data_IF_187736254808
#
_entry.id   IF_187736254808
#
_cell.length_a   1.000
_cell.length_b   1.000
_cell.length_c   1.000
_cell.angle_alpha   90.00
_cell.angle_beta   90.00
_cell.angle_gamma   90.00
#
_symmetry.space_group_name_H-M   'P 1'
#
loop_
_entity.id
_entity.type
_entity.pdbx_description
1 polymer ?
#
# COMPACT_ATOMS: atom_id res chain seq x y z
N UNK A 1 -12.42 -3.31 -7.98
CA UNK A 1 -11.30 -3.72 -8.37
C UNK A 1 -10.48 -3.86 -7.19
N UNK A 2 -10.33 -2.56 -6.13
CA UNK A 2 -9.90 -2.72 -4.89
C UNK A 2 -10.29 -3.37 -3.54
N UNK A 3 -11.40 -4.11 -3.63
CA UNK A 3 -11.92 -5.13 -2.70
C UNK A 3 -11.77 -6.38 -2.79
N UNK A 4 -11.75 -6.47 -4.28
CA UNK A 4 -11.64 -8.10 -5.07
C UNK A 4 -10.16 -8.16 -4.53
N UNK A 5 -8.61 -7.18 -4.92
CA UNK A 5 -7.55 -7.83 -4.90
C UNK A 5 -7.47 -7.35 -3.08
N UNK A 6 -7.82 -7.10 -2.42
CA UNK A 6 -7.84 -7.14 -0.91
C UNK A 6 -8.16 -8.19 0.14
N UNK A 7 -9.53 -9.00 -0.92
CA UNK A 7 -10.09 -10.31 -0.55
C UNK A 7 -9.21 -11.71 -1.49
N UNK A 8 -8.50 -11.14 -2.39
CA UNK A 8 -7.62 -12.28 -2.90
C UNK A 8 -6.48 -12.27 -2.40
N UNK A 9 -5.85 -11.12 -1.63
CA UNK A 9 -4.64 -10.95 -1.14
C UNK A 9 -3.58 -11.83 -0.56
N UNK A 10 -4.76 -12.17 0.92
CA UNK A 10 -4.19 -13.49 1.99
C UNK A 10 -4.33 -15.08 1.54
N UNK A 11 -4.95 -15.13 0.17
CA UNK A 11 -4.33 -16.29 -0.89
C UNK A 11 -3.21 -16.31 -1.37
N UNK A 12 -3.21 -15.11 -2.09
CA UNK A 12 -1.97 -14.91 -2.90
C UNK A 12 -0.38 -14.91 -2.44
N UNK A 13 -1.06 -14.30 -0.88
CA UNK A 13 0.56 -13.97 -0.09
C UNK A 13 0.89 -15.34 0.53
N UNK A 14 -0.47 -16.37 0.59
CA UNK A 14 0.51 -17.44 1.13
C UNK A 14 0.77 -18.59 0.03
N UNK A 15 0.39 -18.52 -1.06
CA UNK A 15 0.32 -19.08 -2.39
C UNK A 15 2.10 -18.52 -3.09
N UNK A 16 2.22 -17.87 -3.18
CA UNK A 16 3.21 -16.69 -3.89
C UNK A 16 4.17 -16.54 -2.94
N UNK A 17 4.30 -16.34 -2.20
CA UNK A 17 4.67 -15.16 -0.87
C UNK A 17 4.82 -13.71 -1.33
N UNK A 18 4.97 -13.34 -0.54
CA UNK A 18 5.24 -11.85 -0.07
C UNK A 18 5.55 -11.00 -1.57
N UNK A 19 6.80 -11.31 -1.93
CA UNK A 19 7.71 -10.70 -2.85
C UNK A 19 6.96 -10.80 -4.19
N UNK A 20 6.60 -11.81 -4.58
CA UNK A 20 6.39 -12.79 -6.07
C UNK A 20 4.74 -12.19 -5.92
N UNK A 21 4.13 -11.86 -4.93
CA UNK A 21 2.36 -11.07 -4.84
C UNK A 21 2.59 -10.03 -5.54
N UNK A 22 3.74 -9.13 -4.51
CA UNK A 22 4.21 -7.41 -4.83
C UNK A 22 4.76 -7.33 -6.18
N UNK A 23 5.15 -8.56 -7.05
CA UNK A 23 5.79 -8.14 -8.19
C UNK A 23 4.58 -8.15 -9.01
N UNK A 24 3.87 -9.33 -8.85
CA UNK A 24 2.22 -9.50 -9.63
C UNK A 24 1.22 -7.86 -9.57
N UNK A 25 1.08 -7.19 -8.73
CA UNK A 25 0.21 -6.53 -8.15
C UNK A 25 1.32 -5.17 -8.20
N UNK A 26 2.69 -4.99 -8.65
CA UNK A 26 3.24 -3.79 -9.29
C UNK A 26 3.33 -3.85 -10.86
N UNK A 27 3.13 -5.26 -11.46
CA UNK A 27 2.73 -5.41 -13.27
C UNK A 27 1.28 -4.77 -13.50
N UNK A 28 0.41 -5.17 -12.42
CA UNK A 28 -0.78 -4.44 -12.61
C UNK A 28 -1.09 -3.54 -12.75
N UNK A 29 -0.10 -2.03 -11.48
CA UNK A 29 -0.17 -1.10 -11.61
C UNK A 29 0.56 -0.21 -12.79
N UNK A 30 1.86 -0.78 -13.44
CA UNK A 30 2.14 -0.70 -14.56
C UNK A 30 1.12 -0.78 -16.13
N UNK A 31 0.53 -1.87 -15.95
CA UNK A 31 -0.09 -2.46 -17.00
C UNK A 31 -1.32 -1.19 -16.83
N UNK A 32 -2.15 -1.11 -15.51
CA UNK A 32 -3.21 0.00 -15.56
C UNK A 32 -2.88 1.62 -15.87
N UNK A 33 -1.59 1.88 -15.64
CA UNK A 33 -1.04 3.25 -15.84
C UNK A 33 -0.89 3.32 -17.34
N UNK A 34 0.10 2.63 -18.17
CA UNK A 34 0.19 1.92 -19.58
C UNK A 34 -0.92 2.40 -20.31
N UNK A 35 -2.10 0.88 -19.92
CA UNK A 35 -3.38 0.80 -20.78
C UNK A 35 -4.18 2.70 -20.16
N UNK A 36 -4.52 2.86 -19.55
CA UNK A 36 -5.55 3.80 -19.24
C UNK A 36 -5.00 4.68 -20.15
N UNK A 37 -3.45 5.28 -20.00
CA UNK A 37 -2.93 6.25 -21.09
C UNK A 37 -3.16 6.12 -22.59
N UNK A 38 -3.11 4.90 -23.04
CA UNK A 38 -3.21 4.59 -24.21
C UNK A 38 -4.67 4.31 -24.72
N UNK A 39 -5.84 4.47 -23.63
CA UNK A 39 -7.18 3.53 -24.15
C UNK A 39 -7.57 4.83 -25.15
N UNK A 40 -8.44 4.03 -25.97
CA UNK A 40 -9.17 4.66 -27.09
C UNK A 40 -10.97 4.49 -26.77
N UNK A 41 -11.38 3.67 -26.11
CA UNK A 41 -12.23 3.67 -25.37
C UNK A 41 -12.41 3.81 -24.62
N UNK A 42 -13.58 4.29 -23.82
CA UNK A 42 -14.58 4.00 -22.39
C UNK A 42 -14.21 2.58 -21.54
N UNK A 43 -14.75 1.54 -22.55
CA UNK A 43 -14.61 0.31 -21.96
C UNK A 43 -13.03 0.04 -21.81
N UNK A 44 -12.14 -0.11 -22.37
CA UNK A 44 -10.61 -0.42 -21.96
C UNK A 44 -9.89 0.63 -20.91
N UNK A 45 -10.58 1.88 -20.56
CA UNK A 45 -10.24 2.38 -19.71
C UNK A 45 -10.96 1.57 -18.06
N UNK A 46 -11.94 1.48 -18.38
CA UNK A 46 -12.54 0.34 -17.12
C UNK A 46 -11.89 -0.40 -16.99
N UNK A 47 -11.92 -1.11 -18.39
CA UNK A 47 -10.81 -2.27 -17.56
C UNK A 47 -9.57 -2.29 -17.27
N UNK A 48 -8.68 -1.21 -17.49
CA UNK A 48 -7.54 -1.05 -16.73
C UNK A 48 -7.48 -0.35 -15.45
N UNK A 49 -8.55 0.64 -15.21
CA UNK A 49 -8.86 1.10 -13.93
C UNK A 49 -8.99 -0.14 -12.86
N UNK A 50 -9.65 -1.19 -13.39
CA UNK A 50 -10.30 -2.68 -12.66
C UNK A 50 -8.87 -3.34 -12.45
N UNK A 51 -8.34 -3.21 -13.04
CA UNK A 51 -6.49 -4.52 -12.74
C UNK A 51 -5.63 -3.27 -12.15
N UNK A 52 -5.43 -1.95 -12.12
CA UNK A 52 -5.20 -1.00 -11.12
C UNK A 52 -5.76 -1.03 -9.72
N UNK A 53 -7.08 -1.10 -9.87
CA UNK A 53 -7.78 -1.21 -8.55
C UNK A 53 -7.69 -2.82 -7.52
N UNK A 54 -6.95 -3.86 -8.77
CA UNK A 54 -6.83 -5.39 -7.95
C UNK A 54 -5.38 -5.15 -7.72
N UNK A 55 -4.26 -3.99 -8.45
CA UNK A 55 -3.16 -4.00 -7.80
C UNK A 55 -3.15 -3.15 -6.51
N UNK A 56 -3.70 -2.33 -6.12
CA UNK A 56 -3.85 -1.13 -4.93
C UNK A 56 -4.64 -1.87 -3.73
N UNK A 57 -5.57 -2.97 -4.14
CA UNK A 57 -6.15 -3.49 -2.88
C UNK A 57 -5.35 -4.90 -2.38
N UNK A 58 -4.70 -5.71 -3.23
CA UNK A 58 -3.55 -6.50 -2.74
C UNK A 58 -2.52 -5.75 -2.00
N UNK A 59 -1.79 -4.93 -2.99
CA UNK A 59 -0.42 -4.69 -1.65
C UNK A 59 -1.04 -3.73 -0.49
N UNK A 60 -2.18 -3.17 -0.73
CA UNK A 60 -2.63 -2.66 0.58
C UNK A 60 -2.52 -3.50 2.11
N UNK A 61 -2.67 -4.41 1.41
CA UNK A 61 -2.71 -6.06 2.29
C UNK A 61 -1.68 -6.13 2.60
N UNK A 62 -0.94 -6.63 1.54
CA UNK A 62 0.23 -7.44 1.21
C UNK A 62 1.95 -6.70 1.89
N UNK A 63 1.83 -5.36 1.44
CA UNK A 63 2.70 -4.31 1.89
C UNK A 63 3.16 -4.22 3.10
N UNK A 64 2.15 -3.82 4.16
CA UNK A 64 2.48 -3.99 5.68
C UNK A 64 3.13 -5.07 6.21
N UNK A 65 2.30 -6.31 5.74
CA UNK A 65 2.65 -7.66 6.20
C UNK A 65 3.98 -8.25 5.49
N UNK A 66 4.26 -7.99 4.54
CA UNK A 66 6.01 -8.38 4.18
C UNK A 66 6.62 -7.03 4.74
N UNK A 67 6.52 -5.82 5.04
CA UNK A 67 6.99 -4.87 5.62
C UNK A 67 7.40 -5.28 7.28
N UNK A 68 6.51 -6.22 7.81
CA UNK A 68 6.73 -6.59 8.79
C UNK A 68 7.35 -7.95 9.52
N UNK A 69 7.49 -8.70 8.24
CA UNK A 69 7.91 -10.06 8.35
C UNK A 69 9.80 -9.53 7.98
N UNK A 70 10.06 -8.63 7.22
CA UNK A 70 11.36 -8.47 6.75
C UNK A 70 12.07 -7.58 8.00
N UNK A 71 10.99 -6.83 8.45
CA UNK A 71 11.79 -5.78 9.33
C UNK A 71 12.22 -6.26 10.73
N UNK A 72 13.48 -6.16 11.04
CA UNK A 72 14.17 -6.00 12.17
C UNK A 72 13.15 -5.64 13.59
N UNK A 73 13.32 -6.54 14.83
CA UNK A 73 12.39 -6.21 15.47
C UNK A 73 12.08 -4.74 16.51
N UNK A 74 13.47 -4.12 16.53
CA UNK A 74 13.94 -2.64 16.77
C UNK A 74 12.97 -1.46 16.30
N UNK A 75 13.16 -1.68 14.53
CA UNK A 75 12.87 -1.34 13.37
C UNK A 75 11.27 -1.31 12.87
N UNK A 76 10.68 -2.32 13.65
CA UNK A 76 9.63 -3.06 12.62
C UNK A 76 8.30 -2.06 12.75
N UNK A 77 8.36 -1.39 14.09
CA UNK A 77 7.28 -0.48 14.12
C UNK A 77 7.14 1.11 13.32
N UNK A 78 8.68 1.29 13.51
CA UNK A 78 8.79 2.91 12.14
C UNK A 78 8.54 2.07 10.40
N UNK A 79 9.42 1.29 10.34
CA UNK A 79 8.84 0.60 8.57
C UNK A 79 7.56 1.06 8.87
N UNK A 80 6.54 0.22 9.46
CA UNK A 80 4.98 0.08 9.55
C UNK A 80 4.97 1.30 9.29
N UNK A 81 5.47 2.53 10.01
CA UNK A 81 4.50 3.62 9.97
C UNK A 81 4.51 4.47 8.80
N UNK A 82 6.51 4.04 8.08
CA UNK A 82 6.60 4.84 7.03
C UNK A 82 5.77 4.11 5.46
N UNK A 83 5.22 2.90 6.13
CA UNK A 83 3.74 3.23 4.88
C UNK A 83 2.89 3.99 4.87
N UNK A 84 3.15 4.90 5.77
CA UNK A 84 1.60 5.07 6.07
C UNK A 84 1.89 6.72 5.24
N UNK A 85 3.53 6.91 5.32
CA UNK A 85 4.17 8.19 4.89
C UNK A 85 4.48 8.30 2.93
N UNK A 86 4.55 6.95 3.13
CA UNK A 86 4.99 6.84 1.27
C UNK A 86 3.57 7.27 0.47
N UNK A 87 2.39 6.56 1.50
CA UNK A 87 0.56 6.69 1.08
C UNK A 87 0.46 8.18 0.71
N UNK A 88 1.01 8.75 1.53
CA UNK A 88 0.53 10.34 2.00
C UNK A 88 1.51 11.26 0.79
N UNK A 89 2.63 10.67 0.95
CA UNK A 89 4.04 11.14 0.11
C UNK A 89 3.41 10.89 -1.47
N UNK A 90 3.10 10.17 -1.68
CA UNK A 90 2.48 9.51 -2.89
C UNK A 90 1.00 10.31 -3.53
N UNK A 91 0.28 10.63 -2.62
CA UNK A 91 -0.70 11.53 -3.17
C UNK A 91 -0.44 13.10 -3.48
N UNK A 92 0.70 13.61 -2.70
CA UNK A 92 1.24 14.80 -2.75
C UNK A 92 2.15 14.93 -4.37
N UNK A 93 2.40 13.48 -4.74
CA UNK A 93 3.52 13.38 -5.62
C UNK A 93 2.42 13.59 -7.38
N UNK A 94 1.19 12.97 -7.00
CA UNK A 94 0.08 13.09 -7.62
C UNK A 94 -0.55 14.22 -8.06
N UNK A 95 -0.85 15.09 -6.82
CA UNK A 95 -1.63 16.48 -7.16
C UNK A 95 0.08 17.37 -7.68
N UNK A 96 1.13 17.31 -7.87
CA UNK A 96 2.28 17.68 -8.08
C UNK A 96 2.55 17.81 -9.73
N UNK A 97 2.40 16.26 -9.36
CA UNK A 97 2.89 16.20 -10.97
C UNK A 97 1.24 16.43 -12.19
N UNK A 98 0.30 16.59 -11.57
CA UNK A 98 -1.11 16.87 -12.19
C UNK A 98 -1.40 18.65 -12.14
N UNK A 99 -0.13 19.10 -11.13
CA UNK A 99 -0.09 20.29 -11.67
C UNK A 99 0.82 20.72 -12.36
N UNK A 100 2.07 20.27 -12.97
CA UNK A 100 3.23 20.71 -13.48
C UNK A 100 2.54 20.25 -15.02
N UNK A 101 1.72 18.88 -15.09
CA UNK A 101 1.26 18.55 -16.11
C UNK A 101 0.12 19.59 -16.94
N UNK A 102 -0.80 20.13 -15.93
CA UNK A 102 -1.40 21.10 -16.54
C UNK A 102 -0.62 22.49 -16.97
N UNK A 103 0.45 23.32 -16.89
CA UNK A 103 1.38 23.93 -16.85
C UNK A 103 1.43 23.82 -18.40
N UNK A 104 1.36 22.70 -19.22
CA UNK A 104 1.64 22.76 -20.68
C UNK A 104 0.11 22.59 -21.22
N UNK A 105 -0.23 23.00 -21.00
CA UNK A 105 -1.52 23.32 -21.32
C UNK A 105 -2.45 22.25 -22.73
N UNK A 106 -2.15 20.79 -22.17
CA UNK A 106 -2.18 19.73 -23.26
C UNK A 106 -3.60 19.58 -23.98
N UNK A 107 -4.38 20.47 -23.65
CA UNK A 107 -5.80 20.63 -24.20
C UNK A 107 -6.49 19.03 -24.08
N UNK A 108 -6.89 18.13 -25.16
CA UNK A 108 -8.17 17.29 -24.84
C UNK A 108 -6.94 15.90 -24.60
N UNK A 109 -5.56 16.14 -24.66
CA UNK A 109 -5.07 14.77 -24.14
C UNK A 109 -4.17 14.65 -22.74
N UNK A 110 -4.44 16.12 -22.26
CA UNK A 110 -4.02 16.05 -20.22
C UNK A 110 -4.38 14.69 -19.38
N UNK A 111 -5.44 14.08 -19.89
CA UNK A 111 -6.01 13.50 -19.12
C UNK A 111 -5.04 12.08 -19.07
N UNK A 112 -4.74 12.09 -20.08
CA UNK A 112 -4.22 11.01 -20.59
C UNK A 112 -2.55 11.07 -19.89
N UNK A 113 -2.16 11.94 -20.21
CA UNK A 113 -0.45 12.22 -19.60
C UNK A 113 -1.19 11.83 -17.68
N UNK A 114 -1.83 12.40 -17.37
CA UNK A 114 -1.86 12.79 -15.89
C UNK A 114 -2.30 11.46 -15.47
N UNK A 115 -3.06 10.27 -16.01
CA UNK A 115 -2.74 8.64 -15.88
C UNK A 115 -1.80 8.11 -16.16
N UNK A 116 -0.90 8.56 -17.51
CA UNK A 116 0.39 8.28 -17.69
C UNK A 116 1.43 8.25 -16.55
N UNK A 117 1.53 9.20 -16.12
CA UNK A 117 3.06 9.75 -15.06
C UNK A 117 2.68 8.70 -14.21
N UNK A 118 1.61 7.91 -13.68
CA UNK A 118 1.69 6.98 -12.49
C UNK A 118 2.81 5.82 -12.91
N UNK A 119 2.90 5.37 -14.52
CA UNK A 119 3.58 3.98 -15.26
C UNK A 119 5.10 4.81 -14.40
N UNK A 120 5.56 5.90 -14.19
CA UNK A 120 6.82 6.00 -13.87
C UNK A 120 7.35 5.48 -12.11
N UNK A 121 6.41 6.29 -11.64
CA UNK A 121 6.45 4.92 -9.91
C UNK A 121 6.09 3.94 -10.12
N UNK A 122 4.94 3.37 -10.80
CA UNK A 122 5.07 1.81 -10.60
C UNK A 122 5.73 0.85 -11.57
N UNK A 123 6.60 1.59 -12.56
CA UNK A 123 7.96 1.01 -12.95
C UNK A 123 9.43 1.03 -11.76
N UNK A 124 9.41 1.95 -11.05
CA UNK A 124 10.28 1.88 -10.44
C UNK A 124 9.65 1.09 -8.95
N UNK A 125 8.83 0.87 -8.69
CA UNK A 125 8.33 0.06 -7.78
C UNK A 125 8.61 -1.47 -7.92
N UNK A 126 8.39 -1.41 -9.67
CA UNK A 126 8.04 -2.98 -9.82
C UNK A 126 10.14 -2.71 -10.08
N UNK A 127 10.71 -2.60 -10.66
CA UNK A 127 12.31 -2.49 -10.31
C UNK A 127 12.98 -2.54 -8.92
N UNK A 128 12.57 -2.04 -8.25
CA UNK A 128 12.91 -2.00 -6.85
C UNK A 128 12.67 -3.60 -6.21
N UNK A 129 11.29 -4.24 -6.53
CA UNK A 129 10.86 -5.70 -5.94
C UNK A 129 11.77 -6.56 -6.53
N UNK A 130 12.61 -6.44 -7.96
CA UNK A 130 13.21 -7.55 -8.36
C UNK A 130 14.49 -7.69 -7.38
N UNK A 131 14.69 -6.63 -6.75
CA UNK A 131 16.17 -6.43 -5.70
C UNK A 131 15.78 -7.11 -4.30
N UNK A 132 14.52 -7.23 -3.99
CA UNK A 132 14.58 -7.29 -2.41
C UNK A 132 14.23 -9.04 -2.35
N UNK A 133 14.61 -9.68 -1.07
CA UNK A 133 14.49 -11.08 -1.53
C UNK A 133 13.17 -11.75 -0.65
N UNK A 134 12.88 -13.04 -0.79
CA UNK A 134 11.82 -13.48 0.13
C UNK A 134 11.48 -13.50 1.30
N UNK A 135 10.42 -13.49 1.58
CA UNK A 135 10.11 -13.40 3.00
C UNK A 135 10.41 -14.58 4.08
N UNK A 136 11.82 -14.70 5.25
CA UNK A 136 11.88 -15.46 5.66
C UNK A 136 10.92 -16.63 6.00
N UNK A 137 9.84 -16.13 6.69
CA UNK A 137 9.10 -16.27 7.24
C UNK A 137 7.86 -17.34 5.96
N UNK A 138 7.54 -17.24 5.17
CA UNK A 138 7.45 -17.78 3.58
C UNK A 138 7.86 -18.92 3.16
N UNK A 139 9.41 -18.55 3.31
CA UNK A 139 10.57 -19.81 2.77
C UNK A 139 10.38 -20.74 3.83
N UNK A 140 9.82 -20.33 5.21
CA UNK A 140 10.03 -21.68 6.41
C UNK A 140 8.83 -22.26 5.96
N UNK A 141 8.24 -21.16 5.94
CA UNK A 141 6.57 -22.21 5.37
C UNK A 141 6.38 -23.14 4.69
N UNK A 142 7.43 -23.38 3.61
CA UNK A 142 7.34 -23.72 2.59
C UNK A 142 8.56 -24.88 2.32
N UNK A 143 8.93 -25.26 3.72
CA UNK A 143 10.08 -26.19 4.14
C UNK A 143 11.63 -25.54 2.92
N UNK A 144 11.64 -24.36 2.42
CA UNK A 144 12.95 -23.88 1.71
C UNK A 144 14.20 -23.20 2.82
N UNK A 145 14.05 -23.91 3.99
CA UNK A 145 15.11 -23.94 4.88
C UNK A 145 16.31 -22.98 4.72
N UNK A 146 17.28 -23.38 3.61
CA UNK A 146 18.39 -23.01 3.54
C UNK A 146 18.33 -21.35 2.57
N UNK A 147 17.10 -21.12 2.03
CA UNK A 147 17.49 -19.75 1.16
C UNK A 147 16.99 -19.13 2.44
N UNK A 148 15.78 -19.54 3.78
CA UNK A 148 15.39 -18.76 5.05
C UNK A 148 16.07 -18.28 5.85
N UNK A 149 17.91 -19.33 5.50
CA UNK A 149 18.91 -18.86 6.44
C UNK A 149 19.81 -17.73 6.06
N UNK A 150 20.28 -18.10 4.40
CA UNK A 150 20.61 -16.99 3.74
C UNK A 150 20.06 -15.57 3.79
N UNK A 151 18.85 -15.41 3.62
CA UNK A 151 17.63 -14.18 3.90
C UNK A 151 18.21 -14.10 5.04
N UNK A 152 17.81 -14.29 6.18
CA UNK A 152 17.75 -14.11 7.78
C UNK A 152 19.32 -13.40 7.80
N UNK A 153 20.07 -14.35 7.18
CA UNK A 153 21.85 -13.50 6.93
C UNK A 153 22.28 -12.10 6.73
N UNK A 154 21.07 -11.94 5.64
CA UNK A 154 21.51 -10.86 4.53
C UNK A 154 20.55 -10.18 5.26
N UNK A 155 19.88 -9.87 5.95
CA UNK A 155 18.59 -9.07 7.04
C UNK A 155 19.94 -8.41 8.37
N UNK A 156 20.86 -8.85 8.64
CA UNK A 156 21.64 -8.95 9.37
C UNK A 156 21.41 -9.48 10.89
N UNK A 157 20.42 -10.61 11.07
CA UNK A 157 20.53 -11.14 12.05
C UNK A 157 22.12 -12.52 12.51
N UNK A 158 22.02 -11.87 13.64
CA UNK A 158 23.41 -12.59 14.27
C UNK A 158 23.00 -14.35 14.30
N UNK A 159 22.28 -14.76 14.19
CA UNK A 159 22.06 -16.35 14.58
C UNK A 159 20.90 -16.56 13.67
N UNK A 160 21.42 -16.57 12.07
CA UNK A 160 19.99 -16.93 11.57
C UNK A 160 18.86 -18.61 11.47
N UNK A 161 20.13 -19.37 12.21
CA UNK A 161 19.81 -20.98 12.63
C UNK A 161 18.58 -20.90 13.54
N UNK A 162 18.98 -20.21 14.81
CA UNK A 162 18.58 -20.07 16.25
C UNK A 162 17.06 -18.99 15.53
N UNK A 163 17.11 -17.87 14.87
CA UNK A 163 16.12 -16.92 14.73
C UNK A 163 15.05 -17.95 13.74
N UNK A 164 15.27 -18.71 12.81
CA UNK A 164 14.73 -19.56 12.22
C UNK A 164 13.73 -20.66 12.79
N UNK A 165 14.25 -21.02 13.40
CA UNK A 165 13.85 -21.99 14.36
C UNK A 165 12.54 -21.59 15.60
N UNK A 166 13.13 -20.71 16.08
CA UNK A 166 11.87 -19.62 16.60
C UNK A 166 10.44 -18.85 15.59
N UNK A 167 10.70 -19.20 14.72
CA UNK A 167 9.99 -18.65 13.89
C UNK A 167 9.16 -20.00 12.91
N UNK A 168 9.67 -21.06 13.02
CA UNK A 168 9.25 -22.42 12.71
C UNK A 168 8.21 -23.08 13.93
N UNK A 169 8.85 -22.76 15.08
CA UNK A 169 8.24 -22.68 16.36
C UNK A 169 6.77 -21.83 16.67
N UNK A 170 6.28 -20.84 16.09
CA UNK A 170 5.71 -19.98 16.07
C UNK A 170 4.89 -20.40 14.92
N UNK A 171 4.92 -20.92 13.50
CA UNK A 171 4.41 -21.57 12.72
C UNK A 171 3.49 -22.39 13.09
N UNK A 172 4.33 -23.76 13.46
CA UNK A 172 3.60 -24.72 14.58
C UNK A 172 2.42 -24.72 15.45
N UNK A 173 2.67 -23.59 16.40
CA UNK A 173 1.94 -23.12 17.09
C UNK A 173 0.42 -22.60 16.49
N UNK A 174 0.41 -22.03 15.60
CA UNK A 174 -0.24 -21.58 14.52
C UNK A 174 -1.42 -22.55 13.86
N UNK A 175 -0.75 -23.53 13.58
CA UNK A 175 -1.10 -24.59 12.78
C UNK A 175 -1.56 -25.52 13.69
N UNK A 176 -1.51 -25.68 15.14
CA UNK A 176 -2.06 -26.46 16.19
C UNK A 176 -3.31 -26.93 15.99
N UNK A 177 -3.80 -27.80 16.89
CA UNK A 177 -5.76 -28.07 16.76
C UNK A 177 -6.29 -26.96 17.36
N UNK A 178 -6.20 -26.06 17.76
CA UNK A 178 -6.48 -24.57 18.44
C UNK A 178 -6.51 -23.55 17.64
N UNK A 179 -6.22 -23.77 15.87
CA UNK A 179 -6.32 -22.73 15.32
C UNK A 179 -7.97 -22.39 14.99
N UNK A 180 -7.97 -21.76 16.15
CA UNK A 180 -9.55 -21.10 16.24
C UNK A 180 -10.11 -19.92 15.01
N UNK A 181 -11.08 -20.59 14.72
CA UNK A 181 -11.74 -20.17 13.04
C UNK A 181 -11.91 -18.35 13.93
N UNK A 182 -11.74 -17.74 12.66
CA UNK A 182 -11.52 -16.47 12.92
C UNK A 182 -13.52 -15.66 13.74
N UNK A 183 -14.36 -16.28 12.81
CA UNK A 183 -15.71 -15.97 13.30
C UNK A 183 -15.90 -16.97 14.91
N UNK A 184 -15.81 -17.25 15.12
CA UNK A 184 -15.64 -18.02 16.79
C UNK A 184 -16.60 -16.62 18.04
N UNK A 185 -17.38 -16.67 18.98
CA UNK A 185 -17.93 -16.12 19.97
C UNK A 185 -16.83 -14.66 20.58
N UNK A 186 -15.78 -15.65 21.17
CA UNK A 186 -14.81 -15.18 21.82
C UNK A 186 -14.02 -14.06 21.12
N UNK A 187 -13.90 -14.26 19.31
CA UNK A 187 -13.44 -12.70 18.65
C UNK A 187 -14.66 -11.58 18.63
N UNK A 188 -15.49 -11.98 18.32
CA UNK A 188 -16.87 -11.41 18.21
C UNK A 188 -16.38 -9.47 18.64
N UNK A 189 -16.48 -9.13 19.90
CA UNK A 189 -15.84 -7.73 20.02
C UNK A 189 -14.49 -7.18 19.68
N UNK A 190 -13.21 -7.97 19.68
CA UNK A 190 -12.29 -7.33 18.57
C UNK A 190 -12.51 -7.15 17.15
N UNK A 191 -13.41 -7.83 16.39
CA UNK A 191 -14.12 -7.98 15.54
C UNK A 191 -14.40 -7.10 14.92
N UNK A 192 -15.95 -7.09 15.86
CA UNK A 192 -16.97 -5.58 15.98
C UNK A 192 -16.13 -4.08 16.07
N UNK A 193 -15.14 -4.41 16.64
CA UNK A 193 -14.27 -2.90 17.36
C UNK A 193 -13.71 -2.72 16.31
N UNK A 194 -13.06 -3.32 15.09
CA UNK A 194 -12.19 -2.93 14.30
C UNK A 194 -13.17 -2.46 12.89
N UNK A 195 -14.59 -3.50 12.69
CA UNK A 195 -15.35 -3.02 11.91
C UNK A 195 -15.91 -1.77 12.22
N UNK A 196 -16.38 -1.14 13.26
CA UNK A 196 -17.20 0.11 13.37
C UNK A 196 -16.05 0.85 13.14
N UNK A 197 -14.58 0.96 13.83
CA UNK A 197 -13.85 1.47 13.48
C UNK A 197 -13.05 2.36 11.83
N UNK A 198 -13.44 0.96 11.04
CA UNK A 198 -12.98 1.09 9.61
C UNK A 198 -14.07 1.56 8.88
N UNK A 199 -15.49 1.31 9.45
CA UNK A 199 -16.61 2.11 9.20
C UNK A 199 -16.41 3.62 9.60
N UNK A 200 -16.48 4.09 10.70
CA UNK A 200 -16.17 5.14 10.82
C UNK A 200 -14.80 6.31 10.49
N UNK A 201 -14.16 5.24 10.07
CA UNK A 201 -12.83 6.06 9.48
C UNK A 201 -13.46 6.55 7.92
N UNK A 202 -14.15 5.52 7.34
CA UNK A 202 -14.84 6.06 5.74
C UNK A 202 -15.72 6.79 6.10
N UNK A 203 -16.67 7.00 7.21
CA UNK A 203 -17.87 7.74 7.33
C UNK A 203 -17.37 9.33 7.28
N UNK A 204 -16.46 9.24 7.93
CA UNK A 204 -15.52 10.75 8.32
C UNK A 204 -15.37 11.59 6.68
N UNK A 205 -15.66 10.88 5.38
CA UNK A 205 -15.71 11.47 4.42
C UNK A 205 -14.45 12.16 3.66
N UNK A 206 -13.20 11.91 4.31
CA UNK A 206 -12.10 12.47 3.75
C UNK A 206 -11.58 12.24 2.13
N UNK A 207 -11.74 11.05 2.29
CA UNK A 207 -11.81 10.75 0.37
C UNK A 207 -12.97 11.47 -0.28
N UNK A 208 -14.08 11.39 0.06
CA UNK A 208 -14.88 12.83 -1.27
C UNK A 208 -14.21 13.86 -0.92
N UNK A 209 -13.83 14.31 -0.14
CA UNK A 209 -13.51 15.80 -0.17
C UNK A 209 -11.43 15.23 -0.90
N UNK A 210 -11.38 14.61 -0.87
CA UNK A 210 -9.95 14.78 -1.47
C UNK A 210 -9.91 14.21 -3.47
N UNK A 211 -11.45 13.61 -3.67
CA UNK A 211 -11.85 13.35 -4.80
C UNK A 211 -12.04 14.44 -5.42
N UNK A 212 -13.26 15.17 -4.85
CA UNK A 212 -13.57 16.61 -5.42
C UNK A 212 -13.11 17.78 -5.19
N UNK A 213 -11.80 17.59 -4.64
CA UNK A 213 -10.66 18.82 -4.24
C UNK A 213 -11.04 19.79 -5.37
N UNK A 214 -10.56 19.58 -6.46
CA UNK A 214 -10.37 20.41 -7.47
C UNK A 214 -12.15 21.08 -8.27
N UNK A 215 -13.00 20.24 -7.82
CA UNK A 215 -14.65 20.67 -8.29
C UNK A 215 -14.94 21.79 -6.90
N UNK A 216 -14.63 21.56 -5.96
CA UNK A 216 -14.79 22.31 -4.55
C UNK A 216 -14.02 24.02 -4.84
N UNK A 217 -12.71 23.71 -5.28
CA UNK A 217 -12.36 24.78 -5.33
C UNK A 217 -12.79 25.54 -6.80
N UNK A 218 -13.11 24.92 -7.50
CA UNK A 218 -13.72 25.74 -8.87
C UNK A 218 -15.39 26.23 -8.44
N UNK A 219 -15.89 25.63 -7.42
CA UNK A 219 -17.36 25.92 -7.06
C UNK A 219 -16.67 27.10 -6.51
N UNK A 220 -15.59 27.53 -5.39
CA UNK A 220 -15.54 28.55 -4.74
C UNK A 220 -15.01 29.49 -5.69
N UNK A 221 -14.74 29.69 -6.88
CA UNK A 221 -14.23 30.86 -8.00
C UNK A 221 -12.74 30.56 -8.30
N UNK A 222 -11.90 29.73 -7.84
CA UNK A 222 -10.53 29.34 -8.47
C UNK A 222 -10.71 28.97 -10.02
N UNK A 223 -9.87 29.95 -10.51
CA UNK A 223 -8.93 29.46 -11.96
C UNK A 223 -8.34 28.15 -11.73
N UNK A 224 -8.57 27.42 -13.16
CA UNK A 224 -7.77 26.17 -12.60
C UNK A 224 -6.14 25.84 -12.52
N UNK A 225 -5.66 26.83 -12.56
CA UNK A 225 -4.14 27.08 -12.50
C UNK A 225 -4.19 26.51 -10.65
N UNK A 226 -4.81 27.54 -9.93
CA UNK A 226 -5.40 28.03 -8.80
C UNK A 226 -5.74 26.72 -8.26
N UNK A 227 -6.46 25.97 -8.65
CA UNK A 227 -7.25 25.05 -7.64
C UNK A 227 -6.42 23.87 -7.87
N UNK A 228 -5.06 23.28 -9.01
CA UNK A 228 -4.08 22.55 -8.95
C UNK A 228 -3.08 23.24 -7.84
N UNK A 229 -3.11 23.85 -7.74
CA UNK A 229 -1.96 24.69 -6.72
C UNK A 229 -2.41 24.44 -5.10
N UNK A 230 -3.58 24.79 -5.07
CA UNK A 230 -4.16 24.54 -3.65
C UNK A 230 -4.52 23.03 -3.67
N UNK A 231 -4.59 22.00 -4.28
CA UNK A 231 -4.22 20.78 -4.37
C UNK A 231 -2.94 20.21 -3.96
N UNK A 232 -2.08 20.64 -4.46
CA UNK A 232 -0.91 20.53 -3.96
C UNK A 232 -0.38 20.59 -2.28
N UNK A 233 -1.39 22.02 -2.20
CA UNK A 233 -1.01 22.83 -1.01
C UNK A 233 -1.70 22.02 0.17
N UNK A 234 -2.71 21.16 0.19
CA UNK A 234 -3.51 20.67 0.43
C UNK A 234 -2.94 19.39 1.00
N UNK A 235 -1.88 18.73 -0.26
CA UNK A 235 -0.90 17.47 -0.41
C UNK A 235 0.13 17.80 0.60
N UNK A 236 0.54 18.90 0.57
CA UNK A 236 1.85 19.03 1.50
C UNK A 236 1.34 19.24 3.02
N UNK A 237 0.36 19.54 3.14
CA UNK A 237 -0.17 20.15 4.91
C UNK A 237 -0.13 18.78 5.18
N UNK A 238 -0.72 17.78 4.33
CA UNK A 238 -1.28 15.96 4.83
C UNK A 238 0.11 15.53 5.06
N UNK A 239 0.92 16.12 4.68
CA UNK A 239 2.03 15.16 4.54
C UNK A 239 2.75 15.69 5.87
N UNK A 240 3.41 17.03 6.17
CA UNK A 240 3.21 18.00 7.37
C UNK A 240 2.60 17.12 8.49
N UNK A 241 1.21 17.14 8.41
CA UNK A 241 0.79 16.61 9.73
C UNK A 241 0.75 15.22 10.05
N UNK A 242 1.06 14.17 8.77
CA UNK A 242 1.28 12.93 9.26
C UNK A 242 2.30 12.79 10.14
N UNK A 243 3.81 13.35 9.49
CA UNK A 243 5.15 13.19 10.16
C UNK A 243 5.19 14.29 11.32
N UNK A 244 4.13 14.89 11.63
CA UNK A 244 3.96 15.11 13.09
C UNK A 244 3.31 14.41 13.97
N UNK A 245 2.36 13.86 13.30
CA UNK A 245 1.46 12.23 13.96
C UNK A 245 2.31 10.81 14.99
N UNK A 246 3.32 11.21 13.76
CA UNK A 246 4.01 9.70 13.61
C UNK A 246 5.45 10.59 14.53
N UNK A 247 5.76 11.41 14.95
CA UNK A 247 6.77 11.88 15.82
C UNK A 247 6.35 12.16 17.28
N UNK A 248 4.71 12.50 17.35
CA UNK A 248 4.40 12.55 18.62
C UNK A 248 4.05 11.07 19.41
N UNK A 249 3.40 10.13 18.33
CA UNK A 249 3.10 8.82 18.97
C UNK A 249 4.13 7.72 19.14
N UNK A 250 5.46 8.08 18.65
CA UNK A 250 6.95 7.71 19.16
C UNK A 250 7.15 8.54 20.46
N UNK A 251 6.50 9.40 20.94
CA UNK A 251 7.28 10.47 21.92
C UNK A 251 5.66 9.84 23.19
N UNK A 252 4.95 9.89 23.12
CA UNK A 252 3.70 9.70 24.22
C UNK A 252 3.16 8.33 23.78
N UNK A 253 3.70 7.31 22.78
CA UNK A 253 3.29 5.66 23.27
C UNK A 253 1.37 5.72 22.39
N UNK A 254 1.16 4.76 22.57
CA UNK A 254 -0.12 4.44 21.66
C UNK A 254 -1.63 4.18 22.95
N UNK A 255 -1.11 4.79 23.99
CA UNK A 255 -1.65 4.77 25.19
C UNK A 255 -2.53 6.14 26.11
N UNK A 256 -1.31 7.27 25.60
CA UNK A 256 -1.94 8.47 26.23
C UNK A 256 -2.62 9.24 24.80
#
# INVERSE_FOLDING_TARGET
GTVLGAMAAGWLGRVLGGRTSLLILAACYLISALGCAFSSSWVWLLIFRFVGGLGMGGSSVIAPVYIAEIAPAAWRGRLVGAFQINIIGGILLAYLSNYVIGLFALDASEWRWQLGVAAAPAALFLWILVGIPQSPRWLIAQNRLAEADRVLGNLGSPQPQAERETIRASLQADTGPSSDRLFQWRYRRPILLALVLAMFNQLIGINAVLYYLNDIFQMAGFDRASQNAQAVAVGATMLIATLIALSLIDRFGRRT
#
